data_IF_089853393927
#
_entry.id   IF_089853393927
#
_cell.length_a   1.000
_cell.length_b   1.000
_cell.length_c   1.000
_cell.angle_alpha   90.00
_cell.angle_beta   90.00
_cell.angle_gamma   90.00
#
_symmetry.space_group_name_H-M   'P 1'
#
loop_
_entity.id
_entity.type
_entity.pdbx_description
1 polymer ?
#
# COMPACT_ATOMS: atom_id res chain seq x y z
N UNK A 1 32.99 -5.76 79.98
CA UNK A 1 33.99 -7.13 80.07
C UNK A 1 33.14 -8.26 78.83
N UNK A 2 32.94 -8.38 78.07
CA UNK A 2 34.30 -8.67 76.78
C UNK A 2 33.69 -8.48 75.56
N UNK A 3 33.60 -8.47 73.96
CA UNK A 3 34.61 -8.01 73.69
C UNK A 3 34.77 -7.80 71.86
N UNK A 4 34.92 -6.45 71.71
CA UNK A 4 35.53 -6.80 70.16
C UNK A 4 34.07 -7.15 68.78
N UNK A 5 34.97 -6.43 67.33
CA UNK A 5 35.68 -5.57 66.62
C UNK A 5 35.21 -5.41 65.54
N UNK A 6 34.87 -4.35 64.96
CA UNK A 6 35.62 -3.46 64.33
C UNK A 6 36.17 -3.64 62.76
N UNK A 7 36.11 -2.72 62.37
CA UNK A 7 36.38 -2.81 60.85
C UNK A 7 35.83 -2.56 59.52
N UNK A 8 35.02 -1.74 58.49
CA UNK A 8 35.70 -1.69 57.24
C UNK A 8 35.31 0.05 56.92
N UNK A 9 35.70 0.90 55.95
CA UNK A 9 35.33 2.04 55.48
C UNK A 9 35.31 1.75 53.95
N UNK A 10 35.43 2.81 52.69
CA UNK A 10 33.98 3.34 52.18
C UNK A 10 34.13 2.88 50.70
N UNK A 11 33.08 2.71 49.85
CA UNK A 11 33.00 2.84 48.59
C UNK A 11 32.18 3.60 48.07
N UNK A 12 32.86 5.06 47.98
CA UNK A 12 32.25 5.74 46.82
C UNK A 12 31.90 4.79 45.55
N UNK A 13 30.94 4.82 44.96
CA UNK A 13 29.56 4.43 43.84
C UNK A 13 29.34 5.20 43.26
N UNK A 14 30.29 5.39 41.82
CA UNK A 14 30.11 7.00 41.10
C UNK A 14 28.80 6.60 40.51
N UNK A 15 28.29 7.87 40.68
CA UNK A 15 27.18 7.85 39.59
C UNK A 15 27.32 8.14 38.28
N UNK A 16 26.66 6.53 37.59
CA UNK A 16 26.71 6.66 36.01
C UNK A 16 25.86 7.54 35.19
N UNK A 17 26.11 8.94 35.66
CA UNK A 17 25.32 9.28 34.39
C UNK A 17 24.67 8.55 32.88
N UNK A 18 23.58 7.86 33.06
CA UNK A 18 23.06 6.93 32.39
C UNK A 18 22.57 8.10 31.45
N UNK A 19 22.89 8.44 29.92
CA UNK A 19 22.54 9.04 29.18
C UNK A 19 21.02 9.09 28.59
N UNK A 20 20.12 9.62 29.17
CA UNK A 20 18.88 9.83 28.70
C UNK A 20 18.18 10.63 26.72
N UNK A 21 18.80 9.94 26.26
CA UNK A 21 18.09 9.84 24.73
C UNK A 21 17.07 8.98 25.01
N UNK A 22 15.97 9.41 25.05
CA UNK A 22 14.66 9.32 24.74
C UNK A 22 14.75 9.27 23.07
N UNK A 23 14.48 8.03 22.41
CA UNK A 23 14.08 8.03 21.21
C UNK A 23 13.00 8.50 20.68
N UNK A 24 12.22 9.48 20.09
CA UNK A 24 11.09 9.77 19.74
C UNK A 24 10.83 8.76 18.56
N UNK A 25 9.98 7.46 19.06
CA UNK A 25 9.01 6.71 17.84
C UNK A 25 8.06 7.89 17.66
N UNK A 26 8.77 8.66 16.92
CA UNK A 26 7.81 9.66 15.63
C UNK A 26 6.92 8.32 14.39
N UNK A 27 5.64 7.65 15.18
CA UNK A 27 4.74 6.97 14.67
C UNK A 27 4.39 7.77 13.35
N UNK A 28 4.84 7.68 12.42
CA UNK A 28 4.74 8.37 11.13
C UNK A 28 3.41 7.85 10.50
N UNK A 29 2.36 8.58 10.66
CA UNK A 29 1.13 8.72 10.17
C UNK A 29 1.21 8.84 8.60
N UNK A 30 0.90 6.96 8.02
CA UNK A 30 0.67 6.77 6.60
C UNK A 30 -0.53 7.73 6.42
N UNK A 31 -1.20 8.66 6.23
CA UNK A 31 -2.22 9.17 5.91
C UNK A 31 -3.03 8.18 4.80
N UNK A 32 -2.60 8.04 3.66
CA UNK A 32 -2.99 6.86 2.63
C UNK A 32 -3.27 5.61 3.46
N UNK A 33 -2.38 5.25 4.11
CA UNK A 33 -2.85 3.70 4.97
C UNK A 33 -3.94 3.81 5.63
N UNK A 34 -3.80 4.41 6.24
CA UNK A 34 -5.61 4.82 7.24
C UNK A 34 -6.62 5.11 6.95
N UNK A 35 -6.54 5.70 5.50
CA UNK A 35 -7.42 5.72 4.53
C UNK A 35 -7.95 4.21 3.37
N UNK A 36 -6.74 3.52 3.58
CA UNK A 36 -6.76 2.28 2.87
C UNK A 36 -7.53 1.32 3.80
N UNK A 37 -6.73 1.10 4.93
CA UNK A 37 -7.42 0.39 5.91
C UNK A 37 -9.10 1.02 6.48
N UNK A 38 -9.45 1.96 6.62
CA UNK A 38 -10.96 2.53 6.61
C UNK A 38 -11.73 2.53 5.69
N UNK A 39 -11.12 1.82 4.31
CA UNK A 39 -12.12 1.66 2.86
C UNK A 39 -12.10 0.07 3.13
N UNK A 40 -11.26 -0.82 3.77
CA UNK A 40 -11.31 -1.86 3.99
C UNK A 40 -12.26 -2.42 5.24
N UNK A 41 -13.40 -2.16 5.11
CA UNK A 41 -14.97 -1.75 5.75
C UNK A 41 -14.84 -3.73 6.53
N UNK A 42 -13.78 -4.27 7.20
CA UNK A 42 -14.33 -5.58 7.57
C UNK A 42 -15.18 -5.48 8.54
N UNK A 43 -16.57 -6.61 7.61
CA UNK A 43 -17.43 -7.04 8.65
C UNK A 43 -16.93 -7.81 9.93
N UNK A 44 -17.79 -7.08 10.93
CA UNK A 44 -17.44 -7.81 12.20
C UNK A 44 -17.86 -9.08 12.03
N UNK A 45 -16.74 -10.02 12.55
CA UNK A 45 -17.53 -11.14 13.14
C UNK A 45 -18.32 -11.88 13.57
N UNK A 46 -19.63 -12.40 13.61
CA UNK A 46 -20.64 -12.56 14.34
C UNK A 46 -20.29 -13.35 15.34
N UNK A 47 -20.66 -12.90 16.91
CA UNK A 47 -19.76 -13.47 18.34
C UNK A 47 -20.75 -14.76 18.10
N UNK A 48 -21.50 -15.24 18.04
CA UNK A 48 -22.31 -16.17 18.43
C UNK A 48 -22.34 -17.66 16.46
N UNK A 49 -20.87 -17.59 15.91
CA UNK A 49 -20.88 -18.51 15.27
C UNK A 49 -20.43 -19.82 16.04
N UNK A 50 -20.78 -20.51 15.61
CA UNK A 50 -20.12 -22.52 16.45
C UNK A 50 -18.95 -22.05 15.80
N UNK A 51 -17.88 -22.74 15.55
CA UNK A 51 -16.38 -22.67 14.96
C UNK A 51 -16.29 -23.33 13.78
N UNK A 52 -17.13 -24.45 13.86
CA UNK A 52 -17.65 -25.21 12.36
C UNK A 52 -18.15 -24.23 11.39
N UNK A 53 -18.52 -22.99 11.58
CA UNK A 53 -19.57 -22.63 10.34
C UNK A 53 -18.65 -21.27 9.20
N UNK A 54 -17.59 -21.16 9.91
CA UNK A 54 -16.53 -19.93 9.01
C UNK A 54 -16.39 -20.16 7.55
N UNK A 55 -16.56 -21.16 7.20
CA UNK A 55 -16.76 -21.66 5.83
C UNK A 55 -18.16 -21.39 4.90
N UNK A 56 -19.20 -21.53 5.61
CA UNK A 56 -20.54 -21.19 4.98
C UNK A 56 -20.48 -19.19 4.73
N UNK A 57 -19.98 -18.87 5.74
CA UNK A 57 -20.26 -17.12 5.12
C UNK A 57 -18.88 -16.59 5.10
N UNK A 58 -18.11 -17.26 4.11
CA UNK A 58 -16.80 -16.67 4.23
C UNK A 58 -16.89 -15.23 3.73
N UNK A 59 -15.53 -14.41 4.91
CA UNK A 59 -15.69 -13.41 5.18
C UNK A 59 -15.26 -12.07 3.80
N UNK A 60 -14.59 -13.11 2.50
CA UNK A 60 -14.84 -12.83 1.22
C UNK A 60 -15.38 -13.47 0.03
N UNK A 61 -16.70 -13.25 -0.31
CA UNK A 61 -17.19 -13.77 -1.39
C UNK A 61 -16.90 -13.30 -2.65
N UNK A 62 -15.70 -13.90 -3.50
CA UNK A 62 -15.74 -13.19 -4.59
C UNK A 62 -16.73 -12.94 -5.51
N UNK A 63 -16.98 -11.72 -6.24
CA UNK A 63 -18.60 -11.65 -7.08
C UNK A 63 -18.49 -12.47 -8.28
N UNK A 64 -18.79 -13.83 -7.56
CA UNK A 64 -19.07 -14.93 -8.94
C UNK A 64 -20.34 -15.49 -9.60
N UNK A 65 -20.25 -14.54 -10.94
CA UNK A 65 -21.53 -14.73 -11.67
C UNK A 65 -21.81 -16.27 -11.46
N UNK A 66 -22.96 -16.62 -11.23
CA UNK A 66 -23.82 -18.20 -11.51
C UNK A 66 -23.40 -18.67 -13.03
N UNK A 67 -22.57 -19.50 -13.40
CA UNK A 67 -22.64 -20.35 -14.31
C UNK A 67 -23.76 -20.57 -15.51
N UNK A 68 -24.83 -20.54 -14.98
CA UNK A 68 -26.30 -21.10 -15.49
C UNK A 68 -26.64 -19.41 -15.90
N UNK A 69 -26.21 -18.27 -15.53
CA UNK A 69 -26.57 -16.72 -15.39
C UNK A 69 -25.69 -16.21 -16.60
N UNK A 70 -24.15 -17.22 -17.32
CA UNK A 70 -23.53 -16.83 -17.83
C UNK A 70 -23.91 -17.25 -19.41
N UNK A 71 -24.53 -18.48 -19.94
CA UNK A 71 -24.80 -19.22 -21.03
C UNK A 71 -26.63 -18.81 -21.08
N UNK A 72 -26.68 -18.63 -22.48
CA UNK A 72 -28.23 -18.94 -23.17
C UNK A 72 -28.70 -20.05 -22.54
N UNK A 73 -30.01 -20.23 -22.17
CA UNK A 73 -30.68 -21.16 -21.77
C UNK A 73 -31.22 -21.89 -22.56
N UNK A 74 -31.45 -21.81 -23.93
CA UNK A 74 -32.38 -22.03 -25.12
C UNK A 74 -31.15 -22.02 -26.23
N UNK A 75 -31.15 -22.50 -27.08
CA UNK A 75 -30.42 -22.90 -28.47
C UNK A 75 -31.40 -23.19 -29.26
N UNK A 76 -31.59 -22.65 -30.93
CA UNK A 76 -31.59 -23.33 -32.05
C UNK A 76 -31.77 -24.46 -32.55
N UNK A 77 -32.41 -25.83 -33.17
CA UNK A 77 -32.31 -26.74 -33.83
C UNK A 77 -30.90 -26.54 -34.84
N UNK A 78 -31.89 -25.20 -35.68
CA UNK A 78 -30.75 -25.04 -37.03
C UNK A 78 -29.13 -24.62 -36.52
N UNK A 79 -28.62 -24.59 -35.55
CA UNK A 79 -27.86 -23.95 -34.70
C UNK A 79 -27.23 -22.54 -34.82
N UNK A 80 -28.58 -21.91 -35.35
CA UNK A 80 -28.52 -20.38 -34.97
C UNK A 80 -27.94 -19.88 -33.95
N UNK A 81 -26.95 -19.06 -33.36
CA UNK A 81 -26.47 -18.98 -31.79
C UNK A 81 -27.82 -17.86 -31.41
N UNK A 82 -27.43 -18.10 -29.88
CA UNK A 82 -28.49 -17.15 -28.74
C UNK A 82 -27.25 -16.43 -28.04
N UNK A 83 -27.62 -15.00 -28.59
CA UNK A 83 -26.28 -14.39 -27.54
C UNK A 83 -26.61 -14.31 -26.31
N UNK A 84 -27.65 -13.73 -25.59
CA UNK A 84 -28.56 -13.73 -24.58
C UNK A 84 -29.62 -13.91 -24.15
N UNK A 85 -30.11 -14.79 -23.13
CA UNK A 85 -31.10 -15.15 -23.12
C UNK A 85 -32.27 -14.05 -22.38
N UNK A 86 -31.55 -13.22 -21.11
CA UNK A 86 -32.08 -12.49 -20.16
C UNK A 86 -32.06 -11.22 -19.83
N UNK A 87 -32.67 -10.19 -19.78
CA UNK A 87 -32.69 -8.67 -19.47
C UNK A 87 -31.49 -8.74 -18.23
N UNK A 88 -31.06 -9.76 -17.75
CA UNK A 88 -30.13 -9.76 -16.39
C UNK A 88 -28.94 -9.67 -17.34
N UNK A 89 -28.49 -10.57 -18.29
CA UNK A 89 -27.72 -11.15 -18.81
C UNK A 89 -27.10 -9.79 -19.53
N UNK A 90 -27.79 -8.85 -20.04
CA UNK A 90 -27.33 -7.87 -20.72
C UNK A 90 -27.18 -6.87 -19.96
N UNK A 91 -28.16 -6.53 -19.01
CA UNK A 91 -27.26 -5.34 -17.86
C UNK A 91 -26.06 -5.51 -17.76
N UNK A 92 -25.83 -7.63 -16.98
CA UNK A 92 -24.64 -7.34 -16.60
C UNK A 92 -23.13 -7.07 -17.52
N UNK A 93 -23.84 -7.85 -18.67
CA UNK A 93 -22.52 -7.39 -19.72
C UNK A 93 -22.38 -6.13 -19.99
N UNK A 94 -23.08 -5.52 -20.17
CA UNK A 94 -23.07 -3.72 -20.56
C UNK A 94 -22.27 -2.91 -19.27
N UNK A 95 -22.41 -3.52 -17.70
CA UNK A 95 -22.01 -2.81 -16.86
C UNK A 95 -20.35 -3.12 -16.64
N UNK A 96 -20.17 -5.07 -17.30
CA UNK A 96 -18.53 -4.75 -17.49
C UNK A 96 -18.00 -4.55 -18.37
N UNK A 97 -18.63 -3.76 -19.04
CA UNK A 97 -18.18 -2.88 -20.64
C UNK A 97 -18.01 -1.86 -20.28
N UNK A 98 -18.71 -1.01 -19.59
CA UNK A 98 -18.81 0.30 -18.46
C UNK A 98 -17.38 0.44 -17.82
N UNK A 99 -17.14 -0.61 -17.14
CA UNK A 99 -16.25 -0.65 -16.00
C UNK A 99 -15.11 -0.79 -16.77
N UNK A 100 -14.75 -2.02 -18.05
CA UNK A 100 -13.52 -2.05 -18.60
C UNK A 100 -13.35 -0.95 -19.34
N UNK A 101 -14.00 0.41 -20.08
CA UNK A 101 -14.17 1.50 -20.60
C UNK A 101 -12.86 2.51 -19.45
N UNK A 102 -13.61 2.38 -18.21
CA UNK A 102 -13.41 3.11 -16.98
C UNK A 102 -12.15 2.94 -16.76
N UNK A 103 -11.68 1.75 -16.64
CA UNK A 103 -10.44 1.15 -15.99
C UNK A 103 -9.33 1.13 -17.30
N UNK A 104 -9.43 1.08 -18.43
CA UNK A 104 -8.40 1.55 -19.87
C UNK A 104 -8.99 3.30 -19.83
N UNK A 105 -9.75 4.02 -19.44
CA UNK A 105 -9.99 5.70 -19.44
C UNK A 105 -8.56 5.64 -18.23
N UNK A 106 -8.80 5.46 -16.83
CA UNK A 106 -7.76 5.48 -15.97
C UNK A 106 -6.35 5.38 -16.11
N UNK A 107 -6.36 3.71 -16.75
CA UNK A 107 -4.39 3.60 -17.07
C UNK A 107 -3.81 4.02 -18.04
N UNK A 108 -4.74 4.80 -19.10
CA UNK A 108 -4.29 6.17 -20.29
C UNK A 108 -3.88 7.17 -19.16
N UNK A 109 -4.73 7.51 -18.22
CA UNK A 109 -4.40 8.96 -17.71
C UNK A 109 -3.12 8.59 -16.56
N UNK A 110 -3.26 7.98 -15.90
CA UNK A 110 -1.67 7.69 -15.22
C UNK A 110 -0.67 7.13 -16.13
N UNK A 111 -0.87 6.73 -17.04
CA UNK A 111 0.05 6.56 -17.72
C UNK A 111 0.55 8.14 -18.52
N UNK A 112 -0.13 8.86 -18.90
CA UNK A 112 -0.16 10.60 -19.48
C UNK A 112 0.78 11.20 -18.33
N UNK A 113 0.43 11.21 -17.21
CA UNK A 113 0.81 11.93 -16.17
C UNK A 113 2.23 11.01 -15.54
N UNK A 114 2.78 9.84 -15.74
CA UNK A 114 3.61 9.19 -15.51
C UNK A 114 4.85 9.32 -17.06
N UNK A 115 4.06 10.06 -17.82
CA UNK A 115 5.52 10.44 -19.00
C UNK A 115 5.60 11.87 -18.97
N UNK A 116 5.07 12.81 -18.51
CA UNK A 116 4.75 14.27 -18.09
C UNK A 116 5.99 14.13 -16.89
N UNK A 117 5.89 13.38 -15.81
CA UNK A 117 6.77 12.94 -14.80
C UNK A 117 8.17 12.87 -15.18
N UNK A 118 8.26 12.05 -15.55
CA UNK A 118 9.51 11.82 -16.57
C UNK A 118 10.31 12.80 -17.41
N UNK A 119 9.27 13.24 -18.18
CA UNK A 119 9.38 14.22 -18.80
C UNK A 119 10.38 15.68 -18.45
N UNK A 120 9.68 16.15 -16.96
CA UNK A 120 10.01 17.14 -15.90
C UNK A 120 11.24 16.29 -15.10
N UNK A 121 11.38 15.09 -14.65
CA UNK A 121 12.33 15.12 -14.13
C UNK A 121 13.85 15.04 -14.92
N UNK A 122 14.14 14.73 -16.48
CA UNK A 122 14.72 14.79 -17.20
C UNK A 122 15.00 16.20 -17.31
N UNK A 123 14.20 16.98 -17.50
CA UNK A 123 14.67 18.18 -17.59
C UNK A 123 15.17 18.71 -16.18
N UNK A 124 15.30 18.50 -14.95
CA UNK A 124 15.40 19.03 -14.01
C UNK A 124 16.94 18.75 -14.32
N UNK A 125 17.02 17.61 -14.36
CA UNK A 125 18.54 16.64 -14.21
C UNK A 125 19.56 18.02 -15.47
N UNK A 126 18.95 18.07 -16.66
CA UNK A 126 19.54 18.54 -17.54
C UNK A 126 19.79 20.43 -16.69
N UNK A 127 18.70 20.53 -16.62
CA UNK A 127 19.18 22.19 -15.85
C UNK A 127 20.42 21.82 -14.95
N UNK A 128 20.08 21.10 -13.90
CA UNK A 128 21.19 20.71 -12.81
C UNK A 128 22.42 20.31 -13.32
N UNK A 129 22.63 20.03 -14.36
CA UNK A 129 23.86 19.70 -15.05
C UNK A 129 24.36 20.82 -15.95
N UNK A 130 23.69 21.40 -16.67
CA UNK A 130 24.29 23.05 -17.06
C UNK A 130 24.58 23.95 -16.27
N UNK A 131 23.54 23.80 -15.28
CA UNK A 131 24.28 24.54 -13.97
C UNK A 131 25.39 24.45 -13.29
N UNK A 132 25.54 23.01 -13.01
CA UNK A 132 26.91 23.07 -12.40
C UNK A 132 27.61 23.15 -13.20
N UNK A 133 27.56 22.80 -14.53
CA UNK A 133 28.95 23.51 -15.50
C UNK A 133 29.03 24.59 -15.76
N UNK A 134 28.35 25.47 -15.82
CA UNK A 134 28.46 27.04 -15.33
C UNK A 134 28.78 27.42 -14.49
N UNK A 135 28.97 26.85 -13.13
CA UNK A 135 29.60 27.35 -11.87
C UNK A 135 31.08 27.26 -12.20
N UNK A 136 31.64 28.67 -11.61
CA UNK A 136 33.26 28.80 -11.62
C UNK A 136 33.60 27.18 -10.70
N UNK A 137 35.08 26.69 -11.36
CA UNK A 137 35.26 26.03 -10.97
C UNK A 137 36.47 26.45 -9.89
N UNK A 138 35.89 26.05 -8.50
CA UNK A 138 37.32 26.34 -6.68
C UNK A 138 38.71 26.27 -7.60
N UNK A 139 39.32 27.15 -7.76
CA UNK A 139 41.03 26.94 -7.46
C UNK A 139 41.57 27.18 -5.98
N UNK A 140 41.61 25.63 -5.52
CA UNK A 140 42.18 25.47 -4.70
C UNK A 140 42.75 24.31 -3.67
N UNK A 141 43.07 23.45 -3.72
CA UNK A 141 44.11 22.43 -3.40
C UNK A 141 44.31 21.38 -4.29
N UNK A 142 45.87 22.27 -5.15
CA UNK A 142 47.00 21.34 -5.49
C UNK A 142 47.62 21.17 -3.72
N UNK A 143 47.67 19.95 -3.60
CA UNK A 143 48.56 19.62 -2.79
C UNK A 143 50.01 19.51 -3.44
N UNK A 144 50.78 20.70 -3.08
CA UNK A 144 51.96 20.93 -3.93
C UNK A 144 52.83 19.61 -2.77
N UNK A 145 53.45 18.59 -3.78
CA UNK A 145 54.18 17.46 -2.73
C UNK A 145 55.43 17.75 -2.46
#
# INVERSE_FOLDING_TARGET
>A
MFALSSFRTPIVAKASRISLYSTINVDFKDEIKEEEEKLVVRKPIPKNSSKIQSWRKPVYYAPHQHVFEQSPDFSFKDGRTVHVTSQKQLDYKLDQIRLAKKIVSLLKETQAVEEIYKKEVAQKEAREKEEAAKRPIEKGKMMIA
#
